data_IF_034616161163
#
_entry.id   IF_034616161163
#
_cell.length_a   1.000
_cell.length_b   1.000
_cell.length_c   1.000
_cell.angle_alpha   90.00
_cell.angle_beta   90.00
_cell.angle_gamma   90.00
#
_symmetry.space_group_name_H-M   'P 1'
#
loop_
_entity.id
_entity.type
_entity.pdbx_description
1 polymer ?
#
# COMPACT_ATOMS: atom_id res chain seq x y z
N UNK A 1 19.81 -4.48 -14.10
CA UNK A 1 18.07 -5.00 -13.90
C UNK A 1 17.28 -3.83 -14.10
N UNK A 2 17.25 -2.93 -15.25
CA UNK A 2 16.46 -1.64 -14.87
C UNK A 2 14.78 -2.06 -14.42
N UNK A 3 14.64 -1.67 -13.00
CA UNK A 3 13.65 -1.33 -11.62
C UNK A 3 13.11 -0.52 -11.88
N UNK A 4 13.10 0.70 -13.03
CA UNK A 4 12.46 1.80 -12.89
C UNK A 4 10.95 1.69 -13.17
N UNK A 5 9.70 0.89 -13.73
CA UNK A 5 8.87 0.84 -13.62
C UNK A 5 8.31 0.43 -11.83
N UNK A 6 8.39 -0.86 -11.40
CA UNK A 6 8.54 -1.39 -10.19
C UNK A 6 8.61 0.00 -9.40
N UNK A 7 9.54 0.54 -9.47
CA UNK A 7 9.70 2.08 -8.67
C UNK A 7 8.89 3.24 -8.47
N UNK A 8 8.87 3.39 -9.84
CA UNK A 8 8.00 4.63 -10.01
C UNK A 8 6.38 4.17 -9.76
N UNK A 9 6.06 2.98 -9.73
CA UNK A 9 5.08 2.73 -9.13
C UNK A 9 4.62 2.39 -7.65
N UNK A 10 5.57 1.75 -6.84
CA UNK A 10 5.90 2.16 -5.33
C UNK A 10 5.43 3.91 -5.13
N UNK A 11 6.66 4.66 -5.64
CA UNK A 11 6.22 6.30 -5.51
C UNK A 11 4.87 6.76 -6.09
N UNK A 12 4.20 6.10 -6.99
CA UNK A 12 3.32 7.15 -7.54
C UNK A 12 2.12 5.99 -5.99
N UNK A 13 2.11 4.98 -5.24
CA UNK A 13 1.25 4.49 -4.64
C UNK A 13 1.76 5.03 -3.18
N UNK A 14 2.72 5.75 -2.93
CA UNK A 14 3.07 6.62 -1.58
C UNK A 14 2.42 7.85 -1.82
N UNK A 15 2.58 8.49 -2.71
CA UNK A 15 2.01 9.37 -3.28
C UNK A 15 0.41 9.80 -2.79
N UNK A 16 -0.13 8.72 -3.50
CA UNK A 16 -1.60 8.30 -3.61
C UNK A 16 -1.89 8.28 -2.22
N UNK A 17 -1.68 7.35 -1.33
CA UNK A 17 -1.70 6.43 0.00
C UNK A 17 -1.48 8.15 1.31
N UNK A 18 -0.48 9.12 0.84
CA UNK A 18 -0.28 10.30 1.41
C UNK A 18 -1.83 11.06 1.52
N UNK A 19 -2.26 11.67 0.01
CA UNK A 19 -2.84 12.37 -0.10
C UNK A 19 -4.57 11.99 0.59
N UNK A 20 -4.42 10.53 0.44
CA UNK A 20 -5.69 10.00 0.78
C UNK A 20 -6.00 9.99 2.42
N UNK A 21 -4.77 9.80 2.91
CA UNK A 21 -4.90 10.13 4.35
C UNK A 21 -5.06 11.10 4.69
N UNK A 22 -4.19 12.40 4.06
CA UNK A 22 -4.38 13.53 4.32
C UNK A 22 -5.78 14.15 4.20
N UNK A 23 -6.19 13.80 3.39
CA UNK A 23 -7.77 14.15 2.94
C UNK A 23 -8.59 13.78 4.22
N UNK A 24 -8.35 12.21 4.76
CA UNK A 24 -9.13 11.94 5.73
C UNK A 24 -9.01 12.70 6.75
N UNK A 25 -7.86 13.48 7.24
CA UNK A 25 -7.74 13.66 8.21
C UNK A 25 -8.45 15.43 8.56
N UNK A 26 -8.66 15.52 7.14
CA UNK A 26 -9.32 17.25 6.94
C UNK A 26 -10.66 16.92 6.95
N UNK A 27 -11.42 15.53 7.38
CA UNK A 27 -13.04 15.59 7.52
C UNK A 27 -13.07 15.94 8.95
N UNK A 28 -14.27 16.87 9.07
CA UNK A 28 -14.84 17.21 9.96
C UNK A 28 -15.35 16.05 10.84
N UNK A 29 -16.21 15.14 10.17
CA UNK A 29 -17.15 14.00 10.68
C UNK A 29 -17.11 12.89 9.39
N UNK A 30 -16.11 11.92 9.80
CA UNK A 30 -15.59 11.13 9.11
C UNK A 30 -15.96 9.64 9.24
N UNK A 31 -16.68 9.26 8.14
CA UNK A 31 -17.37 8.30 8.29
C UNK A 31 -17.38 6.73 7.93
N UNK A 32 -17.85 5.53 8.34
CA UNK A 32 -16.71 4.18 8.35
C UNK A 32 -16.86 3.82 6.98
N UNK A 33 -17.73 4.41 5.84
CA UNK A 33 -17.29 4.10 4.64
C UNK A 33 -15.55 4.96 4.19
N UNK A 34 -15.58 6.26 4.90
CA UNK A 34 -14.44 6.60 4.55
C UNK A 34 -13.23 5.64 5.38
N UNK A 35 -13.58 5.47 6.56
CA UNK A 35 -12.12 4.87 6.74
C UNK A 35 -11.73 3.24 6.70
N UNK A 36 -13.03 2.90 5.68
CA UNK A 36 -12.75 1.76 5.08
C UNK A 36 -12.00 1.44 4.23
N UNK A 37 -12.43 2.92 3.44
CA UNK A 37 -11.40 3.31 2.27
C UNK A 37 -9.97 3.30 2.62
N UNK A 38 -9.81 3.67 3.29
CA UNK A 38 -7.96 4.57 4.07
C UNK A 38 -7.77 2.99 4.43
N UNK A 39 -8.61 1.93 5.37
CA UNK A 39 -8.15 0.51 5.39
C UNK A 39 -7.86 -0.38 4.22
N UNK A 40 -8.78 0.34 3.34
CA UNK A 40 -8.18 -0.68 1.75
C UNK A 40 -7.26 -0.95 0.92
N UNK A 41 -6.72 0.68 1.10
CA UNK A 41 -5.46 1.21 0.47
C UNK A 41 -4.28 0.98 1.23
N UNK A 42 -3.97 0.98 2.40
CA UNK A 42 -3.28 0.26 3.67
C UNK A 42 -2.98 -0.99 3.28
N UNK A 43 -4.11 -2.02 3.09
CA UNK A 43 -3.90 -3.06 3.54
C UNK A 43 -3.28 -3.62 1.79
N UNK A 44 -3.52 -2.81 0.66
CA UNK A 44 -2.84 -3.14 -0.70
C UNK A 44 -1.38 -3.01 -0.49
N UNK A 45 -1.14 -1.78 -0.15
CA UNK A 45 0.06 -1.52 0.54
C UNK A 45 0.93 -2.23 1.02
N UNK A 46 0.34 -3.27 2.10
CA UNK A 46 1.56 -4.10 2.68
C UNK A 46 1.71 -5.69 1.47
N UNK A 47 0.39 -6.08 0.76
CA UNK A 47 0.61 -6.44 -0.05
C UNK A 47 1.83 -5.87 -1.44
N UNK A 48 1.34 -4.86 -1.81
CA UNK A 48 2.19 -4.57 -2.83
C UNK A 48 3.76 -4.51 -2.64
N UNK A 49 4.41 -3.86 -1.38
CA UNK A 49 5.51 -4.17 -0.75
C UNK A 49 5.82 -5.04 -0.31
N UNK A 50 4.85 -6.30 0.27
CA UNK A 50 5.54 -7.75 0.31
C UNK A 50 5.93 -8.44 -1.09
N UNK A 51 5.28 -8.14 -2.05
CA UNK A 51 5.68 -8.74 -3.63
C UNK A 51 7.40 -7.85 -4.11
N UNK A 52 6.69 -6.63 -4.05
CA UNK A 52 8.51 -5.74 -4.04
C UNK A 52 9.65 -6.30 -3.72
N UNK A 53 9.87 -6.13 -2.14
CA UNK A 53 10.69 -6.51 -1.22
C UNK A 53 11.31 -8.24 -1.36
N UNK A 54 9.91 -9.08 -1.59
CA UNK A 54 9.86 -10.18 -1.80
C UNK A 54 10.77 -10.96 -2.63
N UNK A 55 12.10 -11.78 -2.31
CA UNK A 55 13.03 -12.17 -3.21
C UNK A 55 12.25 -13.31 -4.28
N UNK A 56 12.60 -13.14 -5.81
CA UNK A 56 12.30 -13.92 -6.42
C UNK A 56 12.35 -15.52 -5.90
N UNK A 57 11.72 -16.25 -5.18
CA UNK A 57 12.06 -17.76 -4.90
C UNK A 57 12.15 -17.75 -3.70
N UNK A 58 11.61 -16.93 -2.83
CA UNK A 58 11.53 -16.52 -1.22
C UNK A 58 10.35 -18.20 -0.82
N UNK A 59 10.70 -19.28 -0.71
CA UNK A 59 10.15 -20.60 -0.04
C UNK A 59 8.95 -19.69 1.15
N UNK A 60 7.63 -19.60 1.21
CA UNK A 60 6.73 -19.40 1.95
C UNK A 60 7.66 -20.22 3.40
N UNK A 61 7.20 -19.93 4.26
CA UNK A 61 7.53 -20.87 5.43
C UNK A 61 6.05 -21.76 5.86
N UNK A 62 6.68 -22.89 5.71
CA UNK A 62 6.05 -24.05 5.73
C UNK A 62 5.96 -24.10 6.78
N UNK A 63 4.32 -24.20 7.12
CA UNK A 63 3.64 -24.07 8.64
C UNK A 63 4.07 -25.19 9.39
N UNK A 64 4.53 -24.57 10.12
CA UNK A 64 5.14 -25.65 11.76
C UNK A 64 3.85 -26.18 12.48
#
# INVERSE_FOLDING_TARGET
KFRVIPRLVMLAYIYAFYKSVTWFMTLPDPTNSQAMYISTIVGAGAAFFGLYVGKPGAKLPKKK
#
